data_IF_173563026596
#
_entry.id   IF_173563026596
#
_cell.length_a   1.000
_cell.length_b   1.000
_cell.length_c   1.000
_cell.angle_alpha   90.00
_cell.angle_beta   90.00
_cell.angle_gamma   90.00
#
_symmetry.space_group_name_H-M   'P 1'
#
loop_
_entity.id
_entity.type
_entity.pdbx_description
1 polymer ?
#
# COMPACT_ATOMS: atom_id res chain seq x y z
N UNK A 1 4.45 8.89 -8.23
CA UNK A 1 4.24 7.96 -7.58
C UNK A 1 3.48 7.95 -7.05
N UNK A 2 2.78 6.20 -7.41
CA UNK A 2 1.80 5.80 -7.56
C UNK A 2 1.98 4.90 -6.13
N UNK A 3 1.05 5.22 -5.52
CA UNK A 3 0.93 3.85 -3.53
C UNK A 3 -0.10 3.32 -3.49
N UNK A 4 -0.11 2.37 -3.94
CA UNK A 4 -1.14 1.42 -3.71
C UNK A 4 -1.25 0.95 -2.16
N UNK A 5 -2.21 1.18 -1.76
CA UNK A 5 -3.01 0.56 -0.48
C UNK A 5 -4.20 -0.66 -0.66
N UNK A 6 -3.47 -1.61 -0.52
CA UNK A 6 -4.45 -3.27 -0.44
C UNK A 6 -5.26 -3.17 1.10
N UNK A 7 -6.72 -3.05 0.76
CA UNK A 7 -7.19 -3.50 2.53
C UNK A 7 -7.18 -4.94 1.90
N UNK A 8 -7.06 -5.35 3.93
CA UNK A 8 -6.41 -6.91 3.86
C UNK A 8 -7.96 -7.27 4.24
N UNK A 9 -8.58 -7.45 3.25
CA UNK A 9 -9.61 -8.46 2.87
C UNK A 9 -9.30 -9.70 1.91
N UNK A 10 -10.14 -10.94 3.19
CA UNK A 10 -9.16 -12.24 2.78
C UNK A 10 -10.24 -12.70 1.56
N UNK A 11 -9.91 -12.88 0.56
CA UNK A 11 -10.26 -13.32 -0.45
C UNK A 11 -8.79 -13.95 -1.38
N UNK A 12 -9.10 -15.48 -0.64
CA UNK A 12 -8.20 -16.67 -1.46
C UNK A 12 -9.41 -16.44 -3.16
N UNK A 13 -8.57 -15.75 -4.07
CA UNK A 13 -9.21 -15.72 -5.16
C UNK A 13 -7.64 -16.20 -6.33
N UNK A 14 -7.83 -17.37 -7.01
CA UNK A 14 -7.28 -18.24 -7.38
C UNK A 14 -6.49 -17.47 -9.03
N UNK A 15 -5.45 -17.04 -9.19
CA UNK A 15 -4.80 -16.41 -10.05
C UNK A 15 -3.90 -17.36 -10.83
N UNK A 16 -4.33 -17.85 -12.26
CA UNK A 16 -3.68 -18.55 -12.97
C UNK A 16 -2.63 -18.08 -13.69
N UNK A 17 -1.50 -18.62 -13.80
CA UNK A 17 -0.38 -18.44 -14.12
C UNK A 17 -0.06 -16.75 -14.39
N UNK A 18 -0.17 -15.63 -14.02
CA UNK A 18 0.43 -14.50 -13.98
C UNK A 18 1.33 -14.12 -12.98
N UNK A 19 2.92 -14.55 -13.07
CA UNK A 19 3.80 -14.38 -12.37
C UNK A 19 3.47 -13.63 -10.90
N UNK A 20 3.36 -14.60 -9.92
CA UNK A 20 3.33 -13.99 -8.78
C UNK A 20 4.53 -12.85 -8.46
N UNK A 21 3.86 -11.38 -8.88
CA UNK A 21 5.25 -10.47 -8.65
C UNK A 21 5.03 -10.60 -6.99
N UNK A 22 6.64 -11.14 -6.53
CA UNK A 22 6.44 -11.31 -5.35
C UNK A 22 7.02 -10.29 -4.75
N UNK A 23 5.85 -9.04 -4.25
CA UNK A 23 6.18 -7.97 -3.70
C UNK A 23 6.17 -7.97 -2.24
N UNK A 24 7.93 -7.07 -2.18
CA UNK A 24 7.92 -6.98 -0.76
C UNK A 24 7.33 -6.36 0.16
N UNK A 25 7.01 -6.73 1.09
CA UNK A 25 5.87 -5.72 2.37
C UNK A 25 7.44 -5.16 2.95
N UNK A 26 6.77 -4.01 3.96
CA UNK A 26 7.75 -3.26 4.25
C UNK A 26 6.88 -2.52 5.51
N UNK A 27 7.15 -2.96 6.66
CA UNK A 27 6.61 -2.93 7.92
C UNK A 27 7.10 -1.03 8.49
N UNK A 28 6.06 -0.22 8.52
CA UNK A 28 6.43 1.14 8.77
C UNK A 28 6.12 1.12 10.20
N UNK A 29 5.52 0.31 10.75
CA UNK A 29 5.65 0.78 12.33
C UNK A 29 6.92 1.25 12.90
N UNK A 30 8.09 0.72 12.65
CA UNK A 30 9.76 0.61 12.69
C UNK A 30 9.93 2.25 12.62
N UNK A 31 9.60 2.63 11.07
CA UNK A 31 10.32 4.09 10.73
C UNK A 31 9.15 4.84 11.38
N UNK A 32 7.80 4.57 11.73
CA UNK A 32 6.97 5.51 12.73
C UNK A 32 7.47 5.51 14.05
N UNK A 33 7.55 4.79 14.46
CA UNK A 33 7.90 4.22 16.34
C UNK A 33 9.10 4.09 16.80
N UNK A 34 9.87 3.43 16.04
CA UNK A 34 11.15 3.10 16.41
C UNK A 34 11.88 3.96 16.90
N UNK A 35 13.52 3.58 16.76
CA UNK A 35 14.59 4.16 17.42
C UNK A 35 15.17 4.80 15.69
N UNK A 36 16.59 5.98 16.11
CA UNK A 36 17.20 6.22 14.85
C UNK A 36 17.65 5.33 14.03
N UNK A 37 18.30 4.11 14.91
CA UNK A 37 18.85 2.98 13.80
C UNK A 37 17.51 1.93 13.02
N UNK A 38 16.54 1.95 13.83
CA UNK A 38 15.38 1.13 12.90
C UNK A 38 15.27 1.96 11.85
N UNK A 39 15.00 3.41 11.77
CA UNK A 39 14.61 4.26 11.34
C UNK A 39 15.04 4.00 9.91
N UNK A 40 16.86 3.91 10.07
CA UNK A 40 17.60 4.29 8.94
C UNK A 40 18.00 2.84 8.10
N UNK A 41 17.43 1.81 9.26
CA UNK A 41 17.20 0.58 8.93
C UNK A 41 16.08 0.40 7.80
N UNK A 42 14.76 0.94 7.86
CA UNK A 42 13.65 0.88 7.18
C UNK A 42 14.29 1.62 5.90
N UNK A 43 14.98 2.51 5.86
CA UNK A 43 15.12 3.56 4.75
C UNK A 43 15.80 2.65 4.18
N UNK A 44 16.90 2.16 4.37
CA UNK A 44 17.99 1.48 3.32
C UNK A 44 17.04 0.52 2.44
N UNK A 45 16.02 -0.57 3.32
CA UNK A 45 15.43 -0.93 2.90
C UNK A 45 14.61 -0.91 1.82
N UNK A 46 13.74 0.44 2.10
CA UNK A 46 13.05 0.91 1.02
C UNK A 46 13.38 1.28 -0.29
N UNK A 47 15.15 1.72 -0.22
CA UNK A 47 16.11 2.20 -1.28
C UNK A 47 16.55 1.19 -2.24
N UNK A 48 16.57 0.13 -1.64
CA UNK A 48 17.30 -1.20 -1.99
C UNK A 48 15.75 -1.93 -2.67
N UNK A 49 14.46 -2.01 -1.90
CA UNK A 49 13.81 -2.49 -2.70
C UNK A 49 12.71 -1.89 -3.91
N UNK A 50 12.84 -0.31 -3.75
CA UNK A 50 12.87 0.24 -4.76
C UNK A 50 13.52 0.30 -6.32
N UNK A 51 15.05 0.06 -5.71
CA UNK A 51 15.77 -0.20 -6.97
C UNK A 51 16.02 -2.02 -7.61
N UNK A 52 15.39 -2.87 -6.81
CA UNK A 52 15.13 -4.11 -7.54
C UNK A 52 14.14 -4.73 -7.99
N UNK A 53 12.93 -3.83 -7.29
CA UNK A 53 11.66 -4.48 -7.90
C UNK A 53 10.70 -3.52 -8.30
N UNK A 54 10.85 -2.04 -8.40
CA UNK A 54 10.22 -1.12 -8.66
C UNK A 54 8.86 -0.60 -7.60
N UNK A 55 8.50 -1.44 -6.89
CA UNK A 55 7.15 -1.89 -6.57
C UNK A 55 7.50 -2.16 -4.65
N UNK A 56 6.66 -1.77 -4.16
CA UNK A 56 6.93 -2.31 -2.73
C UNK A 56 5.23 -2.00 -2.15
N UNK A 57 5.12 -2.91 -0.94
CA UNK A 57 3.80 -2.51 0.10
C UNK A 57 3.81 -2.30 0.72
N UNK A 58 3.31 -1.65 1.49
CA UNK A 58 3.86 -0.98 3.20
C UNK A 58 2.14 -1.46 3.72
N UNK A 59 3.01 -1.90 4.73
CA UNK A 59 1.39 -2.23 5.92
C UNK A 59 1.85 -1.37 7.42
N UNK A 60 1.39 -1.67 8.32
CA UNK A 60 1.25 -0.41 9.27
C UNK A 60 1.48 0.83 9.16
N UNK A 61 1.08 1.51 8.17
CA UNK A 61 1.19 3.20 7.93
C UNK A 61 0.51 3.92 8.62
N UNK A 62 -0.20 3.26 9.79
CA UNK A 62 -1.03 4.40 10.33
C UNK A 62 -1.92 5.16 9.31
N UNK A 63 -2.61 4.74 8.82
CA UNK A 63 -3.41 4.86 7.94
C UNK A 63 -4.83 4.07 8.09
N UNK A 64 -5.97 4.99 8.32
CA UNK A 64 -7.12 4.45 9.05
C UNK A 64 -7.40 4.01 7.74
N UNK A 65 -8.50 2.84 7.73
CA UNK A 65 -9.19 2.44 6.98
C UNK A 65 -10.13 2.98 6.26
N UNK A 66 -11.09 3.91 7.66
CA UNK A 66 -11.98 5.19 7.28
C UNK A 66 -11.46 5.93 6.30
N UNK A 67 -10.64 5.92 5.80
CA UNK A 67 -9.67 7.43 4.99
C UNK A 67 -9.83 6.72 3.76
N UNK A 68 -9.37 5.24 3.63
CA UNK A 68 -9.90 4.53 2.68
C UNK A 68 -11.24 4.26 2.19
N UNK A 69 -12.41 3.93 2.67
CA UNK A 69 -13.93 3.62 2.71
C UNK A 69 -14.27 5.31 2.12
N UNK A 70 -13.74 6.69 2.69
CA UNK A 70 -14.05 7.75 2.05
C UNK A 70 -14.00 7.47 0.48
N UNK A 71 -12.77 6.87 -0.10
CA UNK A 71 -12.87 7.06 -1.87
C UNK A 71 -13.97 6.08 -1.70
N UNK A 72 -14.15 4.84 -1.59
CA UNK A 72 -14.72 4.19 -2.34
C UNK A 72 -16.33 4.89 -2.31
N UNK A 73 -16.60 5.73 -0.95
CA UNK A 73 -18.17 6.78 -1.55
C UNK A 73 -18.09 7.81 -2.79
N UNK A 74 -17.00 8.08 -3.04
CA UNK A 74 -16.77 8.68 -4.59
C UNK A 74 -17.17 8.23 -5.35
N UNK A 75 -16.52 7.00 -5.57
CA UNK A 75 -16.36 5.91 -6.57
C UNK A 75 -17.51 5.26 -6.29
N UNK A 76 -18.80 5.38 -5.73
CA UNK A 76 -19.88 4.84 -5.36
C UNK A 76 -21.09 5.97 -6.29
N UNK A 77 -20.35 6.65 -6.69
CA UNK A 77 -21.10 8.05 -7.03
C UNK A 77 -21.66 7.60 -8.81
N UNK A 78 -22.86 8.18 -8.97
CA UNK A 78 -23.27 7.95 -10.53
C UNK A 78 -21.73 8.53 -11.17
N UNK A 79 -21.83 7.98 -12.64
CA UNK A 79 -20.37 8.91 -13.61
C UNK A 79 -21.41 10.66 -13.68
N UNK A 80 -22.47 10.85 -14.10
CA UNK A 80 -23.12 12.11 -13.76
C UNK A 80 -22.73 13.01 -12.91
N UNK A 81 -22.51 12.43 -11.64
CA UNK A 81 -22.00 13.29 -10.65
C UNK A 81 -20.52 13.08 -10.48
N UNK A 82 -20.05 12.35 -11.03
CA UNK A 82 -18.40 12.29 -11.21
C UNK A 82 -17.98 13.19 -12.21
N UNK A 83 -18.57 13.24 -13.21
CA UNK A 83 -18.28 14.42 -14.13
C UNK A 83 -18.27 15.71 -13.95
N UNK A 84 -18.79 15.91 -13.06
CA UNK A 84 -19.27 17.87 -12.65
C UNK A 84 -17.71 17.71 -11.68
N UNK A 85 -17.10 17.20 -11.10
CA UNK A 85 -15.68 17.32 -10.33
C UNK A 85 -14.91 17.74 -11.52
#
# INVERSE_FOLDING_TARGET
>A
MYVYTFDNDNHQNQCDDMCLLNINEIDMSKFISGTNEERKEIALLFDKTFHEYGIIRLINTNITSELIDKSKEFFSLNLETKLKY
#
